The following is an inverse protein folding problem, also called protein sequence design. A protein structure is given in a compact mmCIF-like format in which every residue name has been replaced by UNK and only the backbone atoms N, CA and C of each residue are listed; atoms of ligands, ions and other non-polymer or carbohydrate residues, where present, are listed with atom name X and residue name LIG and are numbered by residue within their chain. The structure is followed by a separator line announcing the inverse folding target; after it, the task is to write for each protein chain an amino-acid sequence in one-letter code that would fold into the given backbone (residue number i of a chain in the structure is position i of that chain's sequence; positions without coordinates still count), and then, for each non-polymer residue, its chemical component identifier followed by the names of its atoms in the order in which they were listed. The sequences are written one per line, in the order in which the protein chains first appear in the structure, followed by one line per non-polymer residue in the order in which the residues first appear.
data_IF_841861229959
#
_entry.id   IF_841861229959
#
_cell.length_a   1.000
_cell.length_b   1.000
_cell.length_c   1.000
_cell.angle_alpha   90.00
_cell.angle_beta   90.00
_cell.angle_gamma   90.00
#
_symmetry.space_group_name_H-M   'P 1'
#
loop_
_entity.id
_entity.type
_entity.pdbx_description
1 polymer ?
#
# COMPACT_ATOMS: atom_id res chain seq x y z
N UNK A 1 14.73 -15.08 34.68
CA UNK A 1 13.73 -14.17 35.19
C UNK A 1 14.68 -12.82 36.15
N UNK A 2 15.75 -12.46 35.89
CA UNK A 2 16.23 -11.36 36.74
C UNK A 2 16.55 -9.80 36.10
N UNK A 3 15.31 -9.45 35.42
CA UNK A 3 15.86 -8.03 34.43
C UNK A 3 14.87 -6.92 34.33
N UNK A 4 13.59 -7.50 34.91
CA UNK A 4 12.63 -6.22 34.74
C UNK A 4 11.97 -5.14 36.41
N UNK A 5 12.93 -5.56 37.14
CA UNK A 5 12.75 -4.80 38.43
C UNK A 5 12.99 -3.27 38.55
N UNK A 6 13.81 -2.89 37.33
CA UNK A 6 14.42 -1.95 37.77
C UNK A 6 14.11 -0.58 37.15
N UNK A 7 13.12 -0.91 36.07
CA UNK A 7 12.29 0.44 35.58
C UNK A 7 11.29 1.23 36.44
N UNK A 8 10.38 0.19 37.41
CA UNK A 8 9.53 1.07 38.18
C UNK A 8 9.89 1.91 39.22
N UNK A 9 10.77 2.24 39.77
CA UNK A 9 11.53 2.46 41.11
C UNK A 9 11.52 4.04 40.29
N UNK A 10 12.02 4.43 39.37
CA UNK A 10 12.24 6.10 39.13
C UNK A 10 11.05 6.79 39.19
N UNK A 11 9.82 6.61 39.32
CA UNK A 11 8.87 7.23 38.49
C UNK A 11 8.00 8.27 39.78
N UNK A 12 7.92 7.68 41.03
CA UNK A 12 6.89 7.67 42.03
C UNK A 12 7.53 9.23 42.63
N UNK A 13 8.92 9.70 42.87
CA UNK A 13 9.33 10.96 42.76
C UNK A 13 8.48 12.01 42.72
N UNK A 14 9.50 12.12 41.06
CA UNK A 14 8.50 13.09 39.84
C UNK A 14 7.37 13.36 40.07
N UNK A 15 6.29 12.07 40.11
CA UNK A 15 4.71 12.68 40.14
C UNK A 15 4.17 13.07 41.67
N UNK A 16 4.83 13.09 42.34
CA UNK A 16 4.82 13.03 44.01
C UNK A 16 4.57 15.02 43.95
N UNK A 17 5.24 15.57 42.81
CA UNK A 17 5.72 17.02 43.02
C UNK A 17 4.93 18.41 41.89
N UNK A 18 4.51 17.55 41.23
CA UNK A 18 3.26 18.08 40.46
C UNK A 18 1.79 17.81 40.25
N UNK A 19 1.17 17.27 41.25
CA UNK A 19 -0.50 17.01 41.53
C UNK A 19 -0.54 18.47 41.98
N UNK A 20 0.06 19.80 42.66
CA UNK A 20 -0.61 20.42 43.78
C UNK A 20 -1.25 21.42 42.93
N UNK A 21 -1.48 21.42 41.65
CA UNK A 21 -1.87 23.27 40.78
C UNK A 21 -2.73 22.90 39.54
N UNK A 22 -3.11 21.65 39.33
CA UNK A 22 -3.90 21.02 38.38
C UNK A 22 -5.19 20.54 38.38
N UNK A 23 -6.47 21.57 37.97
CA UNK A 23 -7.89 20.78 38.58
C UNK A 23 -8.33 19.31 37.53
N UNK A 24 -8.96 18.80 37.78
CA UNK A 24 -9.30 17.06 37.81
C UNK A 24 -9.22 16.88 36.21
N UNK A 25 -9.52 18.16 35.22
CA UNK A 25 -10.08 17.93 33.89
C UNK A 25 -9.01 17.86 33.33
N UNK A 26 -8.13 18.52 33.39
CA UNK A 26 -6.56 18.67 33.03
C UNK A 26 -5.80 17.11 33.25
N UNK A 27 -5.71 17.09 34.90
CA UNK A 27 -4.87 15.47 34.75
C UNK A 27 -5.44 14.39 33.97
N UNK A 28 -7.15 14.39 34.01
CA UNK A 28 -7.29 13.30 33.04
C UNK A 28 -7.40 13.68 31.01
N UNK A 29 -7.42 15.05 30.95
CA UNK A 29 -7.16 15.19 29.54
C UNK A 29 -5.38 14.64 29.24
N UNK A 30 -4.49 14.95 30.46
CA UNK A 30 -2.94 14.47 30.11
C UNK A 30 -2.92 12.91 30.24
N UNK A 31 -4.05 12.14 31.47
CA UNK A 31 -3.85 10.56 31.64
C UNK A 31 -4.47 10.43 29.71
N UNK A 32 -5.94 10.69 28.96
CA UNK A 32 -6.34 10.33 27.36
C UNK A 32 -4.49 10.27 27.07
N UNK A 33 -3.89 11.82 27.10
CA UNK A 33 -3.20 11.90 26.13
C UNK A 33 -2.35 10.82 25.87
N UNK A 34 -1.68 10.80 27.57
CA UNK A 34 -0.51 10.02 27.47
C UNK A 34 -1.02 8.19 27.27
N UNK A 35 -2.33 7.79 27.40
CA UNK A 35 -2.77 6.71 26.93
C UNK A 35 -2.77 6.54 25.24
N UNK A 36 -3.02 7.64 24.66
CA UNK A 36 -2.98 7.92 23.08
C UNK A 36 -1.88 7.31 22.82
N UNK A 37 -1.09 8.34 23.52
CA UNK A 37 0.62 8.27 23.21
C UNK A 37 0.93 7.02 23.40
N UNK A 38 1.01 6.29 24.30
CA UNK A 38 1.47 4.98 24.86
C UNK A 38 0.90 3.72 24.19
N UNK A 39 -0.05 3.95 23.27
CA UNK A 39 -1.11 3.14 22.73
C UNK A 39 0.36 3.56 21.14
N UNK A 40 0.25 4.18 20.27
CA UNK A 40 0.73 4.75 19.12
C UNK A 40 2.04 4.60 19.42
N UNK A 41 2.90 4.51 20.39
CA UNK A 41 4.04 4.58 20.53
C UNK A 41 4.14 2.65 20.70
N UNK A 42 3.17 1.89 21.31
CA UNK A 42 3.25 0.20 21.50
C UNK A 42 2.82 -0.13 19.81
N UNK A 43 1.97 0.43 19.34
CA UNK A 43 1.77 0.05 17.81
C UNK A 43 3.30 0.56 16.85
N UNK A 44 3.94 1.69 16.76
CA UNK A 44 5.27 1.84 16.49
C UNK A 44 6.24 0.88 16.98
N UNK A 45 6.18 1.12 18.49
CA UNK A 45 7.36 -0.19 18.71
C UNK A 45 7.51 -1.62 18.31
N UNK A 46 6.12 -2.12 18.17
CA UNK A 46 5.54 -3.76 17.91
C UNK A 46 5.91 -3.59 16.22
N UNK A 47 6.04 -2.90 15.59
CA UNK A 47 6.44 -2.56 13.76
C UNK A 47 7.88 -2.26 13.95
N UNK A 48 8.83 -1.76 14.83
CA UNK A 48 10.15 -2.18 14.61
C UNK A 48 10.85 -3.65 15.55
N UNK A 49 10.02 -4.16 16.41
CA UNK A 49 10.59 -5.14 16.83
C UNK A 49 10.12 -6.50 16.30
N UNK A 50 8.91 -6.78 15.79
CA UNK A 50 8.44 -7.68 15.09
C UNK A 50 8.92 -7.82 13.78
N UNK A 51 10.00 -8.07 12.79
CA UNK A 51 10.69 -8.65 11.86
C UNK A 51 9.98 -9.35 10.76
N UNK A 52 8.37 -8.76 10.69
CA UNK A 52 7.65 -9.62 9.96
C UNK A 52 7.94 -9.58 8.35
N UNK A 53 8.22 -10.52 7.99
CA UNK A 53 8.92 -11.02 6.53
C UNK A 53 7.93 -10.42 5.72
N UNK A 54 8.10 -10.14 4.31
CA UNK A 54 7.26 -10.22 3.59
C UNK A 54 7.25 -10.78 1.91
N UNK A 55 6.77 -10.92 1.03
CA UNK A 55 6.94 -12.27 -0.07
C UNK A 55 6.10 -11.90 -1.30
N UNK A 56 6.26 -10.55 -2.34
CA UNK A 56 5.64 -10.59 -3.32
C UNK A 56 5.29 -11.52 -4.09
N UNK A 57 4.57 -11.79 -5.11
CA UNK A 57 3.75 -13.00 -5.85
C UNK A 57 2.65 -11.85 -7.05
N UNK A 58 2.70 -12.34 -8.51
CA UNK A 58 1.60 -12.67 -9.24
C UNK A 58 0.59 -12.97 -8.24
N UNK A 59 -0.66 -12.17 -7.87
CA UNK A 59 -2.08 -13.03 -7.68
C UNK A 59 -2.60 -13.97 -8.34
N UNK A 60 -2.87 -15.26 -7.80
CA UNK A 60 -3.70 -16.45 -7.84
C UNK A 60 -5.49 -16.01 -7.90
N UNK A 61 -6.50 -16.93 -8.55
CA UNK A 61 -7.26 -17.02 -8.34
C UNK A 61 -7.85 -17.22 -6.29
N UNK A 62 -7.01 -17.82 -6.04
CA UNK A 62 -7.07 -18.68 -4.69
C UNK A 62 -7.04 -17.12 -3.57
N UNK A 63 -6.12 -16.02 -4.63
CA UNK A 63 -6.23 -14.45 -3.65
C UNK A 63 -7.21 -13.51 -3.57
N UNK A 64 -8.46 -13.78 -4.63
CA UNK A 64 -9.70 -12.77 -5.12
C UNK A 64 -10.17 -12.91 -3.80
N UNK A 65 -10.91 -13.43 -2.48
CA UNK A 65 -11.23 -13.17 -1.11
C UNK A 65 -10.46 -12.15 -0.57
N UNK A 66 -9.44 -12.39 -0.58
CA UNK A 66 -8.27 -11.67 0.25
C UNK A 66 -8.28 -10.63 -0.18
N UNK A 67 -8.01 -10.00 -1.03
CA UNK A 67 -7.71 -8.94 -2.24
C UNK A 67 -9.35 -8.13 -1.96
N UNK A 68 -9.93 -8.38 -2.33
CA UNK A 68 -11.60 -8.27 -2.60
C UNK A 68 -12.13 -7.33 -0.91
N UNK A 69 -11.59 -8.62 0.42
CA UNK A 69 -11.33 -7.87 1.65
C UNK A 69 -10.69 -6.52 1.98
N UNK A 70 -9.38 -6.88 1.64
CA UNK A 70 -8.44 -5.56 1.93
C UNK A 70 -8.99 -4.60 0.93
N UNK A 71 -9.25 -4.45 0.05
CA UNK A 71 -9.80 -3.27 -0.89
C UNK A 71 -10.97 -3.01 0.06
N UNK A 72 -12.09 -3.58 0.71
CA UNK A 72 -13.07 -3.49 1.37
C UNK A 72 -12.69 -2.25 2.08
N UNK A 73 -11.82 -3.02 3.33
CA UNK A 73 -11.58 -2.53 4.34
C UNK A 73 -11.22 -1.13 4.49
N UNK A 74 -9.88 -1.15 3.83
CA UNK A 74 -9.49 0.13 3.19
C UNK A 74 -9.79 1.18 2.48
N UNK A 75 -10.64 0.76 1.79
CA UNK A 75 -11.54 1.61 0.71
C UNK A 75 -12.06 2.92 2.01
N UNK A 76 -12.96 1.92 2.83
CA UNK A 76 -13.92 2.19 3.75
C UNK A 76 -12.86 3.11 5.09
N UNK A 77 -12.27 2.91 5.51
CA UNK A 77 -11.30 3.88 6.34
C UNK A 77 -10.75 5.18 5.26
N UNK A 78 -10.33 4.70 4.28
CA UNK A 78 -9.41 6.30 3.67
C UNK A 78 -9.85 6.45 2.09
N UNK A 79 -11.11 6.24 1.81
CA UNK A 79 -11.74 6.95 0.48
C UNK A 79 -13.68 6.97 0.95
N UNK A 80 -13.95 6.30 1.43
CA UNK A 80 -15.69 6.41 1.31
C UNK A 80 -16.19 7.98 2.08
N UNK A 81 -15.50 8.15 2.71
CA UNK A 81 -15.39 9.93 2.97
C UNK A 81 -15.18 10.79 1.85
N UNK A 82 -14.64 10.55 1.33
CA UNK A 82 -13.92 11.62 0.10
C UNK A 82 -14.74 11.37 -1.34
N UNK A 83 -15.82 10.32 -1.41
CA UNK A 83 -15.99 9.97 -2.60
C UNK A 83 -17.49 10.61 -2.71
N UNK A 84 -18.57 10.72 -3.79
CA UNK A 84 -20.17 10.72 -3.50
C UNK A 84 -20.50 9.78 -3.08
N UNK A 85 -21.82 9.99 -2.24
CA UNK A 85 -22.33 8.64 -1.98
C UNK A 85 -22.92 8.01 -3.00
N UNK A 86 -23.07 8.23 -3.84
CA UNK A 86 -23.82 7.67 -5.10
C UNK A 86 -22.64 6.40 -5.66
N UNK A 87 -21.11 6.48 -5.30
CA UNK A 87 -20.47 5.56 -5.70
C UNK A 87 -20.53 4.70 -4.35
N UNK A 88 -20.65 4.95 -3.42
CA UNK A 88 -20.28 3.92 -2.60
C UNK A 88 -21.35 2.60 -2.52
N UNK A 89 -22.62 2.89 -3.14
CA UNK A 89 -23.41 1.47 -3.07
C UNK A 89 -22.63 0.44 -4.42
N UNK A 90 -21.67 0.64 -4.97
CA UNK A 90 -20.90 0.37 -5.59
C UNK A 90 -19.85 -0.50 -5.05
N UNK A 91 -19.48 0.14 -4.16
CA UNK A 91 -18.23 -0.29 -3.02
C UNK A 91 -18.42 -0.98 -1.70
N UNK A 92 -19.00 -2.04 -2.34
CA UNK A 92 -19.52 -3.27 -1.43
C UNK A 92 -18.27 -4.22 -1.41
N UNK A 93 -18.22 -4.81 -0.66
CA UNK A 93 -17.29 -6.31 -0.02
C UNK A 93 -17.33 -7.28 -1.66
N UNK A 94 -18.99 -7.56 -1.67
CA UNK A 94 -19.65 -8.27 -2.91
C UNK A 94 -19.25 -7.87 -3.94
N UNK A 95 -19.02 -6.67 -4.44
CA UNK A 95 -19.07 -5.89 -5.84
C UNK A 95 -17.38 -5.87 -5.91
N UNK A 96 -16.56 -5.37 -5.17
CA UNK A 96 -15.15 -6.04 -5.13
C UNK A 96 -14.76 -7.41 -5.51
N UNK A 97 -15.48 -8.59 -4.74
CA UNK A 97 -15.32 -10.05 -5.03
C UNK A 97 -15.36 -9.80 -6.36
N UNK A 98 -16.41 -9.26 -6.83
CA UNK A 98 -16.99 -9.60 -8.22
C UNK A 98 -16.12 -9.19 -9.18
N UNK A 99 -16.01 -7.76 -8.86
CA UNK A 99 -14.61 -7.52 -9.96
C UNK A 99 -12.81 -7.26 -10.18
N UNK A 100 -12.09 -8.41 -8.73
CA UNK A 100 -11.28 -8.47 -8.52
C UNK A 100 -10.91 -9.74 -9.41
N UNK A 101 -11.56 -10.66 -10.07
CA UNK A 101 -11.02 -11.48 -11.25
C UNK A 101 -10.65 -10.98 -12.72
N UNK A 102 -11.11 -9.56 -12.89
CA UNK A 102 -10.55 -8.77 -14.19
C UNK A 102 -9.57 -8.09 -14.12
N UNK A 103 -8.29 -7.94 -13.55
CA UNK A 103 -7.26 -7.32 -13.23
C UNK A 103 -6.42 -8.41 -12.39
N UNK A 104 -7.12 -9.41 -12.07
CA UNK A 104 -6.08 -10.42 -11.69
C UNK A 104 -5.13 -10.99 -12.41
N UNK A 105 -4.41 -11.02 -13.43
CA UNK A 105 -3.76 -11.34 -14.43
C UNK A 105 -2.58 -10.10 -13.98
N UNK A 106 -2.55 -8.88 -13.95
CA UNK A 106 -1.78 -7.99 -13.85
C UNK A 106 -1.61 -7.02 -12.36
N UNK A 107 -2.79 -8.23 -11.62
CA UNK A 107 -2.29 -8.25 -10.20
C UNK A 107 -1.06 -8.56 -9.53
N UNK A 108 -0.26 -8.01 -8.48
CA UNK A 108 0.48 -8.07 -7.59
C UNK A 108 0.29 -8.27 -6.18
N UNK A 109 0.75 -9.23 -5.12
CA UNK A 109 0.07 -9.43 -3.58
C UNK A 109 1.22 -9.13 -3.19
N UNK A 110 1.32 -8.68 -1.55
CA UNK A 110 1.93 -8.40 -0.68
C UNK A 110 1.52 -10.02 0.31
N UNK A 111 2.63 -10.92 0.50
CA UNK A 111 1.61 -11.96 1.28
C UNK A 111 3.01 -11.81 2.63
N UNK A 112 2.63 -12.05 4.12
CA UNK A 112 3.04 -12.07 4.70
C UNK A 112 3.80 -13.76 5.26
N UNK A 113 5.23 -13.37 5.50
CA UNK A 113 6.27 -14.25 5.80
C UNK A 113 6.42 -15.03 7.03
N UNK A 114 6.92 -15.40 7.17
CA UNK A 114 7.64 -15.90 8.99
C UNK A 114 7.58 -14.72 9.21
N UNK A 115 6.97 -15.15 10.91
CA UNK A 115 7.35 -13.82 11.60
C UNK A 115 8.46 -14.60 13.34
N UNK A 116 9.53 -14.03 13.66
CA UNK A 116 10.06 -14.63 14.87
C UNK A 116 9.63 -14.15 15.95
N UNK A 117 8.36 -13.63 16.11
CA UNK A 117 8.23 -12.81 17.24
C UNK A 117 6.48 -14.18 17.53
N UNK A 118 6.85 -14.54 18.85
CA UNK A 118 5.20 -14.84 19.66
C UNK A 118 4.86 -14.17 20.01
N UNK A 119 4.32 -12.85 19.00
CA UNK A 119 3.69 -11.67 19.37
C UNK A 119 2.05 -12.16 19.06
N UNK A 120 0.87 -12.21 19.57
CA UNK A 120 -0.22 -12.42 19.50
C UNK A 120 -1.18 -11.35 18.20
N UNK A 121 0.19 -10.31 17.86
CA UNK A 121 -0.40 -9.03 16.66
C UNK A 121 0.54 -9.86 15.43
N UNK A 122 1.55 -10.63 15.36
CA UNK A 122 1.83 -10.66 13.92
C UNK A 122 0.44 -11.61 13.23
N UNK A 123 0.60 -11.20 11.97
CA UNK A 123 -0.33 -12.20 10.94
C UNK A 123 0.27 -13.15 10.60
N UNK A 124 -0.63 -14.27 10.45
CA UNK A 124 -0.80 -15.88 10.11
C UNK A 124 0.69 -15.37 8.73
N UNK A 125 1.38 -16.55 8.45
CA UNK A 125 1.84 -16.96 7.52
C UNK A 125 1.46 -17.02 6.35
N UNK A 126 1.50 -16.52 4.94
CA UNK A 126 1.00 -17.03 3.74
C UNK A 126 -0.28 -16.37 3.60
N UNK A 127 -0.50 -15.12 4.45
CA UNK A 127 -1.58 -14.06 4.23
C UNK A 127 -1.21 -12.91 3.48
N UNK A 128 -2.16 -12.82 2.70
CA UNK A 128 -2.30 -11.53 1.53
C UNK A 128 -2.47 -10.06 2.51
N UNK A 129 -1.52 -9.26 2.52
CA UNK A 129 -1.66 -8.30 3.02
C UNK A 129 -1.57 -6.35 2.80
N UNK A 130 -1.78 -6.87 1.17
CA UNK A 130 -1.47 -5.97 0.21
C UNK A 130 -1.15 -6.15 -1.16
N UNK A 131 -2.22 -5.47 -1.84
CA UNK A 131 -2.22 -5.76 -3.52
C UNK A 131 -1.80 -4.51 -4.15
N UNK A 132 -1.34 -4.65 -5.23
CA UNK A 132 -1.88 -3.61 -6.65
C UNK A 132 -1.84 -4.04 -8.11
N UNK A 133 -2.76 -3.67 -8.75
CA UNK A 133 -3.09 -4.00 -10.16
C UNK A 133 -2.69 -2.73 -11.28
N UNK A 134 -2.19 -3.18 -11.75
CA UNK A 134 -2.12 -2.42 -13.13
C UNK A 134 -2.99 -2.75 -14.79
N UNK A 135 -2.85 -1.29 -15.48
CA UNK A 135 -3.79 -1.54 -17.10
C UNK A 135 -3.47 -0.71 -18.05
N UNK A 136 -2.62 -0.96 -18.85
CA UNK A 136 -1.44 -0.68 -19.80
C UNK A 136 -0.52 0.43 -18.63
N UNK A 137 0.15 1.83 -19.02
CA UNK A 137 0.49 2.25 -18.35
C UNK A 137 -0.11 2.83 -16.66
N UNK A 138 -1.21 2.50 -16.65
CA UNK A 138 -1.91 2.73 -15.00
C UNK A 138 -2.17 2.13 -13.81
N UNK A 139 -1.87 2.60 -12.81
CA UNK A 139 -1.46 1.68 -11.70
C UNK A 139 -3.09 1.58 -11.17
N UNK A 140 -4.09 0.85 -11.62
CA UNK A 140 -5.86 1.28 -11.14
C UNK A 140 -5.65 1.31 -9.38
N UNK A 141 -5.08 0.34 -9.00
CA UNK A 141 -5.56 -0.21 -7.21
C UNK A 141 -3.78 -0.19 -6.75
N UNK A 142 -3.97 0.53 -5.70
CA UNK A 142 -2.74 0.60 -4.72
C UNK A 142 -3.47 0.15 -3.01
N UNK A 143 -3.66 -0.99 -2.54
CA UNK A 143 -4.34 -1.08 -1.23
C UNK A 143 -3.16 -2.05 -0.56
N UNK A 144 -3.24 -1.54 0.68
CA UNK A 144 -2.22 -2.04 1.89
C UNK A 144 -3.29 -2.52 3.31
N UNK A 145 -2.89 -3.49 3.64
CA UNK A 145 -4.12 -3.70 5.31
C UNK A 145 -2.64 -3.50 6.14
N UNK A 146 -1.76 -3.78 5.98
CA UNK A 146 -0.54 -3.06 7.15
C UNK A 146 -0.07 -1.77 6.91
N UNK A 147 0.15 -0.72 7.25
CA UNK A 147 0.82 0.25 7.20
C UNK A 147 2.41 0.87 7.90
N UNK A 148 3.00 1.48 7.43
CA UNK A 148 3.94 1.54 8.33
C UNK A 148 5.16 0.95 8.03
N UNK A 149 5.19 -0.48 7.38
CA UNK A 149 6.35 -1.62 7.16
C UNK A 149 7.01 -1.26 5.60
N UNK A 150 6.87 -0.56 4.83
CA UNK A 150 7.05 -0.66 3.45
C UNK A 150 6.63 -1.10 2.47
N UNK A 151 5.50 -2.10 2.63
CA UNK A 151 5.25 -2.92 1.51
C UNK A 151 3.97 -1.97 0.88
N UNK A 152 3.96 -0.65 0.76
CA UNK A 152 3.14 -0.57 -0.61
C UNK A 152 3.89 0.47 -1.19
N UNK A 153 5.57 0.63 -0.68
CA UNK A 153 6.17 1.14 -1.81
C UNK A 153 7.17 -0.16 -1.81
N UNK A 154 7.26 -1.28 -1.92
CA UNK A 154 7.54 -2.32 -2.73
C UNK A 154 6.60 -2.76 -3.68
N UNK A 155 5.13 -2.37 -3.40
CA UNK A 155 4.23 -3.04 -4.79
C UNK A 155 4.53 -1.89 -5.62
N UNK A 156 4.64 -0.43 -5.09
CA UNK A 156 4.66 0.16 -6.29
C UNK A 156 5.59 0.00 -6.79
N UNK A 157 7.36 -0.12 -6.43
CA UNK A 157 8.16 -0.05 -7.21
C UNK A 157 8.24 -1.68 -8.12
N UNK A 158 7.19 -2.74 -7.57
CA UNK A 158 6.86 -3.55 -8.61
C UNK A 158 6.46 -3.46 -9.99
N UNK A 159 4.64 -2.81 -9.64
CA UNK A 159 3.94 -2.21 -10.51
C UNK A 159 4.84 -1.47 -11.66
N UNK A 160 5.54 -0.37 -11.11
CA UNK A 160 6.49 0.59 -11.58
C UNK A 160 7.54 -0.36 -13.12
N UNK A 161 8.17 -1.51 -12.88
CA UNK A 161 8.89 -2.53 -13.02
C UNK A 161 7.80 -3.06 -14.30
N UNK A 162 6.78 -3.72 -13.77
CA UNK A 162 5.92 -4.60 -14.51
C UNK A 162 5.04 -3.54 -15.94
N UNK A 163 4.79 -2.39 -15.47
CA UNK A 163 4.59 -1.48 -16.58
C UNK A 163 5.61 -0.56 -17.30
N UNK A 164 6.90 -0.88 -17.23
CA UNK A 164 7.68 -1.00 -17.92
C UNK A 164 7.89 -1.98 -19.10
N UNK A 165 8.08 -2.98 -18.11
CA UNK A 165 8.61 -4.15 -18.85
C UNK A 165 6.98 -4.55 -19.88
N UNK A 166 5.62 -4.39 -20.17
CA UNK A 166 4.54 -4.59 -20.92
C UNK A 166 4.49 -3.51 -21.62
N UNK A 167 4.86 -2.44 -21.56
CA UNK A 167 5.23 -1.66 -22.56
C UNK A 167 6.43 -1.93 -23.40
N UNK A 168 7.34 -1.85 -22.86
CA UNK A 168 9.07 -2.63 -23.81
C UNK A 168 8.77 -3.54 -24.79
N UNK A 169 8.06 -4.79 -24.21
CA UNK A 169 7.58 -6.05 -24.41
C UNK A 169 7.41 -5.60 -25.75
N UNK A 170 6.57 -4.80 -26.44
CA UNK A 170 5.99 -4.30 -27.30
C UNK A 170 6.90 -3.59 -28.77
N UNK A 171 8.19 -3.22 -27.69
CA UNK A 171 8.46 -2.41 -28.37
C UNK A 171 10.06 -3.00 -29.25
N UNK A 172 10.17 -3.45 -30.50
CA UNK A 172 11.41 -3.63 -30.49
C UNK A 172 12.16 -2.84 -30.45
N UNK A 173 13.34 -3.13 -29.25
CA UNK A 173 14.41 -2.71 -29.48
C UNK A 173 15.61 -2.36 -30.37
N UNK A 174 15.77 -1.40 -31.40
CA UNK A 174 16.73 -1.10 -32.06
C UNK A 174 17.94 0.25 -31.78
N UNK A 175 19.16 -0.64 -31.72
CA UNK A 175 19.95 0.13 -31.21
C UNK A 175 19.83 1.34 -31.97
N UNK A 176 20.59 2.18 -31.29
CA UNK A 176 20.39 3.69 -32.04
C UNK A 176 21.64 3.22 -33.30
N UNK A 177 22.16 4.36 -34.04
CA UNK A 177 23.05 4.07 -34.90
C UNK A 177 24.23 4.40 -34.51
N UNK A 178 24.73 4.67 -33.17
CA UNK A 178 25.90 4.73 -32.00
C UNK A 178 26.58 3.70 -31.57
N UNK A 179 25.13 2.81 -31.53
CA UNK A 179 25.19 1.55 -30.40
C UNK A 179 25.07 1.93 -29.39
N UNK A 180 24.18 3.04 -29.01
CA UNK A 180 23.69 3.66 -27.58
C UNK A 180 22.22 3.27 -27.93
N UNK A 181 21.76 2.62 -26.80
CA UNK A 181 20.34 2.28 -26.60
C UNK A 181 20.10 3.09 -25.17
N UNK A 182 19.45 4.16 -26.41
CA UNK A 182 18.14 4.66 -25.41
C UNK A 182 17.47 4.48 -24.21
N UNK A 183 17.73 4.67 -22.99
CA UNK A 183 16.93 4.26 -21.82
C UNK A 183 15.44 4.69 -22.39
N UNK A 184 14.51 3.45 -22.90
CA UNK A 184 13.26 3.67 -23.24
C UNK A 184 12.79 4.11 -22.19
N UNK A 185 11.82 5.34 -21.82
CA UNK A 185 11.00 5.64 -20.71
C UNK A 185 9.72 5.35 -21.02
N UNK A 186 9.05 5.32 -20.05
CA UNK A 186 7.36 4.88 -20.08
C UNK A 186 6.75 5.96 -19.05
N UNK A 187 5.55 6.74 -19.27
CA UNK A 187 5.17 7.19 -18.20
C UNK A 187 4.17 6.53 -17.63
N UNK A 188 4.34 5.96 -16.34
CA UNK A 188 3.34 5.51 -15.86
C UNK A 188 2.61 6.66 -14.83
N UNK A 189 1.43 6.45 -14.48
CA UNK A 189 0.30 7.02 -14.28
C UNK A 189 -1.04 6.72 -12.77
N UNK A 190 -1.54 7.54 -12.08
CA UNK A 190 -2.48 7.12 -11.10
C UNK A 190 -3.66 7.92 -11.16
N UNK A 191 -4.27 7.99 -10.33
CA UNK A 191 -5.34 8.83 -9.58
C UNK A 191 -5.38 8.90 -8.63
N UNK A 192 -5.62 9.81 -7.97
CA UNK A 192 -5.42 10.08 -6.08
C UNK A 192 -7.02 11.09 -6.58
N UNK A 193 -8.07 10.75 -5.66
CA UNK A 193 -9.44 10.99 -5.25
C UNK A 193 -9.03 12.46 -3.97
N UNK A 194 -9.43 13.70 -4.73
CA UNK A 194 -9.60 15.00 -3.71
C UNK A 194 -9.37 14.24 -2.40
N UNK A 195 -8.55 15.37 -1.28
CA UNK A 195 -8.44 15.20 0.18
C UNK A 195 -7.94 14.16 0.49
N UNK A 196 -7.38 13.36 -0.37
CA UNK A 196 -6.51 11.79 0.05
C UNK A 196 -4.97 12.31 0.60
N UNK A 197 -4.62 13.37 1.63
CA UNK A 197 -3.65 13.76 1.56
C UNK A 197 -2.48 12.84 1.72
N UNK A 198 -3.08 11.51 2.86
CA UNK A 198 -2.16 10.26 2.98
C UNK A 198 -1.32 9.89 2.07
N UNK A 199 -2.52 9.70 0.58
CA UNK A 199 -1.91 9.00 -0.33
C UNK A 199 -0.79 10.01 -0.97
N UNK A 200 -1.34 10.73 -1.35
CA UNK A 200 -0.47 11.91 -1.90
C UNK A 200 0.97 12.53 -1.44
N UNK A 201 1.21 12.50 0.30
CA UNK A 201 2.42 12.17 0.87
C UNK A 201 3.20 11.10 0.34
N UNK A 202 2.77 9.85 0.44
CA UNK A 202 2.70 8.85 0.02
C UNK A 202 3.74 9.04 -1.32
N UNK A 203 2.96 8.71 -2.63
CA UNK A 203 3.01 9.21 -3.57
C UNK A 203 4.60 10.12 -4.38
N UNK A 204 4.25 11.40 -3.28
CA UNK A 204 5.22 12.61 -3.72
C UNK A 204 6.87 11.98 -2.81
N UNK A 205 6.80 10.86 -1.69
CA UNK A 205 7.85 10.37 -1.21
C UNK A 205 8.93 9.27 -2.11
N UNK A 206 7.69 8.86 -2.81
CA UNK A 206 7.90 7.75 -4.01
C UNK A 206 8.69 8.20 -5.19
N UNK A 207 8.22 9.47 -5.63
CA UNK A 207 8.94 10.25 -6.72
C UNK A 207 7.66 10.78 -7.88
N UNK A 208 6.68 10.48 -7.40
CA UNK A 208 5.59 10.57 -8.17
C UNK A 208 5.47 12.32 -8.39
N UNK A 209 4.58 13.07 -9.16
CA UNK A 209 4.40 14.38 -9.56
C UNK A 209 2.79 14.29 -10.14
N UNK A 210 2.21 15.12 -8.88
CA UNK A 210 1.49 15.63 -9.54
C UNK A 210 1.13 16.63 -10.58
N UNK A 211 0.16 16.53 -11.48
CA UNK A 211 0.35 16.53 -12.81
C UNK A 211 -1.34 17.56 -13.45
N UNK A 212 -2.18 17.53 -12.48
CA UNK A 212 -3.37 18.54 -12.34
C UNK A 212 -4.65 17.54 -11.96
N UNK A 213 -5.52 18.00 -12.48
CA UNK A 213 -6.78 17.64 -11.90
C UNK A 213 -7.51 16.76 -12.98
N UNK A 214 -7.89 15.69 -12.97
CA UNK A 214 -8.97 14.97 -13.93
C UNK A 214 -10.00 14.10 -13.74
N UNK A 215 -10.94 13.96 -14.72
CA UNK A 215 -12.29 13.07 -14.38
C UNK A 215 -11.46 11.33 -14.47
N UNK A 216 -11.49 10.95 -13.11
CA UNK A 216 -11.20 9.09 -13.44
C UNK A 216 -12.68 8.79 -14.10
N UNK A 217 -12.69 7.68 -14.71
CA UNK A 217 -13.75 7.15 -15.01
C UNK A 217 -13.68 5.72 -14.15
N UNK A 218 -14.17 5.54 -12.81
CA UNK A 218 -13.83 4.08 -12.08
C UNK A 218 -15.19 3.59 -12.22
N UNK A 219 -14.68 1.74 -12.36
CA UNK A 219 -15.52 0.79 -13.05
C UNK A 219 -16.50 0.76 -11.39
N UNK A 220 -17.59 0.56 -12.05
CA UNK A 220 -18.99 -0.22 -11.22
C UNK A 220 -19.60 -1.18 -11.63
N UNK A 221 -20.20 -1.99 -11.24
CA UNK A 221 -20.94 -2.99 -11.37
C UNK A 221 -22.58 -2.64 -12.20
N UNK A 222 -22.18 -2.90 -13.50
CA UNK A 222 -23.72 -2.29 -14.01
C UNK A 222 -25.04 -3.55 -13.60
N UNK A 223 -26.01 -2.63 -13.66
CA UNK A 223 -27.61 -3.99 -13.15
C UNK A 223 -27.55 -5.43 -14.13
N UNK A 224 -27.07 -5.37 -14.92
CA UNK A 224 -26.86 -6.37 -15.90
C UNK A 224 -26.05 -7.58 -15.94
N UNK A 225 -24.76 -6.82 -14.62
CA UNK A 225 -23.84 -7.85 -14.23
C UNK A 225 -22.63 -7.35 -15.55
N UNK A 226 -22.53 -6.59 -15.91
CA UNK A 226 -21.51 -5.54 -16.70
C UNK A 226 -20.85 -4.14 -16.01
N UNK A 227 -19.77 -4.48 -16.80
CA UNK A 227 -19.38 -3.09 -16.27
C UNK A 227 -19.66 -1.59 -16.86
N UNK A 228 -19.99 -0.84 -15.77
CA UNK A 228 -20.15 0.50 -15.74
C UNK A 228 -18.94 1.53 -15.46
N UNK A 229 -19.26 3.04 -15.61
CA UNK A 229 -18.27 3.86 -15.36
C UNK A 229 -18.67 4.43 -14.70
N UNK A 230 -18.01 5.43 -13.57
CA UNK A 230 -18.66 6.32 -13.04
C UNK A 230 -17.83 7.77 -12.82
N UNK A 231 -18.25 8.73 -13.08
CA UNK A 231 -16.98 9.33 -12.91
C UNK A 231 -16.44 10.19 -11.76
N UNK A 232 -15.16 10.27 -11.42
CA UNK A 232 -14.95 11.23 -10.19
C UNK A 232 -13.68 11.80 -10.33
N UNK A 233 -14.03 13.20 -9.69
CA UNK A 233 -13.05 14.36 -9.60
C UNK A 233 -11.51 13.57 -8.64
N UNK A 234 -10.47 13.91 -9.80
CA UNK A 234 -9.26 13.32 -8.79
C UNK A 234 -7.97 14.40 -9.63
N UNK A 235 -7.18 14.00 -8.52
CA UNK A 235 -5.85 14.47 -9.29
C UNK A 235 -4.87 13.35 -9.87
N UNK A 236 -4.42 13.45 -10.99
CA UNK A 236 -3.99 12.85 -12.18
C UNK A 236 -1.97 12.99 -11.37
N UNK A 237 -1.25 11.53 -11.26
CA UNK A 237 -0.05 11.67 -10.94
C UNK A 237 0.82 11.02 -11.92
N UNK A 238 1.89 11.07 -12.01
CA UNK A 238 2.91 11.11 -13.22
C UNK A 238 4.61 10.21 -12.86
N UNK A 239 5.02 9.39 -13.09
CA UNK A 239 6.30 9.48 -13.12
C UNK A 239 6.74 8.52 -14.35
N UNK A 240 8.03 8.69 -14.85
CA UNK A 240 8.92 8.48 -16.00
C UNK A 240 9.35 6.77 -15.05
N UNK A 241 9.43 5.96 -15.76
CA UNK A 241 9.38 4.41 -15.50
C UNK A 241 10.66 4.12 -16.75
N UNK A 242 11.84 3.76 -16.35
CA UNK A 242 12.74 3.01 -16.77
C UNK A 242 13.54 1.56 -16.50
N UNK A 243 13.54 0.61 -17.78
CA UNK A 243 14.57 0.02 -16.92
C UNK A 243 16.04 -0.48 -15.47
N UNK A 244 16.18 0.85 -15.66
CA UNK A 244 17.52 1.08 -14.88
C UNK A 244 17.26 2.07 -13.38
N UNK A 245 16.36 1.48 -12.56
CA UNK A 245 16.06 1.97 -11.28
C UNK A 245 16.76 1.03 -10.32
N UNK A 246 18.45 0.98 -10.28
CA UNK A 246 18.93 -0.05 -9.61
C UNK A 246 19.33 0.28 -7.96
N UNK A 247 17.78 0.41 -7.58
CA UNK A 247 17.86 -0.20 -6.45
C UNK A 247 17.32 -1.58 -6.15
N UNK A 248 16.17 -2.22 -6.84
CA UNK A 248 16.17 -3.47 -6.73
C UNK A 248 16.52 -4.74 -7.24
N UNK A 249 17.55 -4.65 -7.62
CA UNK A 249 18.49 -5.29 -8.32
C UNK A 249 19.09 -6.47 -7.07
N UNK A 250 19.33 -5.81 -6.03
CA UNK A 250 19.49 -6.68 -4.61
C UNK A 250 18.78 -7.52 -4.21
N UNK A 251 17.52 -7.33 -4.77
CA UNK A 251 16.19 -8.07 -4.15
C UNK A 251 15.74 -9.10 -4.65
N UNK A 252 16.08 -8.65 -6.57
CA UNK A 252 15.80 -10.42 -6.76
C UNK A 252 16.34 -11.05 -6.68
N UNK A 253 17.64 -11.54 -5.74
CA UNK A 253 18.46 -12.65 -5.78
C UNK A 253 17.90 -12.94 -4.42
N UNK A 254 17.14 -12.36 -4.09
CA UNK A 254 16.12 -13.12 -3.01
C UNK A 254 14.99 -14.05 -3.08
N UNK A 255 14.41 -14.02 -4.23
CA UNK A 255 12.95 -14.71 -4.49
C UNK A 255 13.09 -15.59 -5.84
N UNK A 256 13.28 -16.33 -6.26
CA UNK A 256 13.67 -16.88 -7.59
C UNK A 256 12.26 -17.45 -8.45
N UNK A 257 11.23 -17.37 -7.64
CA UNK A 257 9.66 -17.31 -8.21
C UNK A 257 9.62 -16.45 -9.72
N UNK A 258 10.09 -14.71 -9.87
CA UNK A 258 9.94 -13.92 -10.18
C UNK A 258 10.64 -13.77 -11.64
N UNK A 259 11.83 -15.35 -11.43
CA UNK A 259 12.80 -15.21 -12.97
C UNK A 259 11.63 -16.28 -13.86
N UNK A 260 10.93 -16.66 -13.54
CA UNK A 260 9.91 -17.57 -14.56
C UNK A 260 8.83 -16.39 -15.15
N UNK A 261 9.00 -15.36 -14.69
CA UNK A 261 7.93 -14.33 -15.97
C UNK A 261 9.17 -13.75 -16.49
N UNK A 262 10.00 -13.66 -16.91
CA UNK A 262 11.49 -13.20 -17.63
C UNK A 262 11.48 -14.23 -18.41
N UNK A 263 11.40 -15.48 -18.35
CA UNK A 263 11.37 -16.35 -19.25
C UNK A 263 10.23 -17.20 -20.00
N UNK A 264 9.12 -16.34 -19.70
CA UNK A 264 8.33 -17.08 -20.78
C UNK A 264 7.46 -15.89 -20.94
#
# INVERSE_FOLDING_TARGET
MKSCTAIISVNARVVRRFVYGYNFKSLLLIYCIASILLEVLHITSQCIMAKQSFHFRAAVVGDVEAIAKIWYDVYQISHAHLVPPELLQHRTLETFRQRTPGDLAKTLVAVTGSSNADSEDSLPEGQVCGFVSTRGTAILHLFVGLRGCGVGRQLLQLAERQIFHDASGSASSRPDADGSTRCEQVVAHLHVVHGNEAARQFYKKCGWVEVGEETYEVEILAANGGTEHFPVPCLRWEKKVSANEREGQAEFMRYPELKAIRDS
#
